data_IF_533587559582
#
_entry.id   IF_533587559582
#
_cell.length_a   1.000
_cell.length_b   1.000
_cell.length_c   1.000
_cell.angle_alpha   90.00
_cell.angle_beta   90.00
_cell.angle_gamma   90.00
#
_symmetry.space_group_name_H-M   'P 1'
#
loop_
_entity.id
_entity.type
_entity.pdbx_description
1 polymer ?
#
# COMPACT_ATOMS: atom_id res chain seq x y z
N UNK A 1 14.58 -1.89 6.84
CA UNK A 1 15.64 -3.20 6.75
C UNK A 1 14.40 -4.52 6.72
N UNK A 2 14.44 -5.10 7.89
CA UNK A 2 13.27 -6.28 8.23
C UNK A 2 12.04 -5.81 7.31
N UNK A 3 11.16 -4.90 8.11
CA UNK A 3 9.85 -4.48 6.93
C UNK A 3 9.48 -4.58 5.46
N UNK A 4 10.26 -3.95 4.93
CA UNK A 4 11.03 -4.00 3.34
C UNK A 4 11.60 -5.69 2.57
N UNK A 5 11.20 -6.78 3.67
CA UNK A 5 11.80 -7.50 3.22
C UNK A 5 13.17 -8.07 2.90
N UNK A 6 14.58 -6.86 3.20
CA UNK A 6 15.61 -7.01 3.35
C UNK A 6 16.24 -8.42 4.64
N UNK A 7 15.90 -8.56 5.73
CA UNK A 7 16.18 -9.68 6.65
C UNK A 7 14.37 -10.29 6.86
N UNK A 8 13.82 -10.92 6.05
CA UNK A 8 12.69 -11.66 6.39
C UNK A 8 12.65 -12.14 7.70
N UNK A 9 13.42 -13.13 8.51
CA UNK A 9 13.62 -14.01 8.86
C UNK A 9 12.92 -13.06 10.44
N UNK A 10 14.16 -11.66 10.56
CA UNK A 10 13.72 -10.93 11.41
C UNK A 10 12.60 -10.30 11.52
N UNK A 11 11.53 -10.22 10.47
CA UNK A 11 10.62 -9.79 9.90
C UNK A 11 9.20 -10.24 10.85
N UNK A 12 9.71 -11.66 9.73
CA UNK A 12 8.59 -12.79 11.32
C UNK A 12 8.54 -12.87 12.38
N UNK A 13 9.86 -12.94 12.99
CA UNK A 13 9.96 -12.91 14.53
C UNK A 13 9.84 -11.32 15.13
N UNK A 14 9.92 -10.37 14.74
CA UNK A 14 9.24 -9.22 15.13
C UNK A 14 7.80 -8.93 14.76
N UNK A 15 7.43 -8.94 14.03
CA UNK A 15 5.99 -8.57 13.13
C UNK A 15 5.40 -9.85 13.23
N UNK A 16 5.33 -10.93 13.29
CA UNK A 16 4.64 -12.31 12.51
C UNK A 16 3.84 -12.27 11.19
N UNK A 17 5.00 -11.68 10.67
CA UNK A 17 4.20 -11.30 9.01
C UNK A 17 5.54 -11.86 8.33
N UNK A 18 5.15 -12.32 7.17
CA UNK A 18 6.41 -12.89 6.21
C UNK A 18 6.31 -11.35 5.13
N UNK A 19 7.46 -10.77 4.99
CA UNK A 19 7.86 -9.49 3.88
C UNK A 19 7.78 -9.93 2.53
N UNK A 20 8.02 -9.14 1.70
CA UNK A 20 7.96 -9.85 0.24
C UNK A 20 8.45 -7.90 -0.54
N UNK A 21 10.22 -8.14 -0.89
CA UNK A 21 10.77 -7.61 -1.91
C UNK A 21 10.28 -7.42 -2.67
N UNK A 22 9.48 -6.34 -3.08
CA UNK A 22 9.14 -5.66 -4.09
C UNK A 22 9.12 -4.60 -4.44
N UNK A 23 8.66 -3.88 -5.32
CA UNK A 23 8.27 -2.41 -5.88
C UNK A 23 7.88 -1.54 -4.81
N UNK A 24 7.07 -2.21 -4.18
CA UNK A 24 6.11 -1.63 -3.23
C UNK A 24 6.23 -2.23 -2.04
N UNK A 25 7.72 -2.63 -1.66
CA UNK A 25 8.10 -3.14 -0.26
C UNK A 25 7.89 -1.99 0.70
N UNK A 26 7.94 -1.26 0.43
CA UNK A 26 7.25 0.33 1.28
C UNK A 26 6.24 0.22 2.23
N UNK A 27 5.41 0.43 1.42
CA UNK A 27 3.74 -0.10 1.58
C UNK A 27 3.47 -1.41 2.30
N UNK A 28 3.92 -2.52 1.47
CA UNK A 28 3.90 -3.66 2.36
C UNK A 28 4.33 -3.55 3.82
N UNK A 29 5.61 -2.81 4.28
CA UNK A 29 6.38 -3.19 5.66
C UNK A 29 5.34 -1.83 6.18
N UNK A 30 4.50 -1.04 5.96
CA UNK A 30 3.23 0.20 6.79
C UNK A 30 2.41 -1.13 6.91
N UNK A 31 2.02 -1.57 6.18
CA UNK A 31 0.69 -2.29 6.28
C UNK A 31 0.94 -3.91 7.09
N UNK A 32 2.06 -4.54 7.25
CA UNK A 32 2.61 -4.74 8.46
C UNK A 32 2.88 -4.81 9.64
N UNK A 33 3.20 -3.46 9.52
CA UNK A 33 3.35 -2.80 10.79
C UNK A 33 1.66 -2.47 11.39
N UNK A 34 0.90 -1.90 10.61
CA UNK A 34 -0.36 -1.64 10.98
C UNK A 34 -1.00 -2.85 10.99
N UNK A 35 -1.11 -3.92 10.48
CA UNK A 35 -1.55 -5.17 10.70
C UNK A 35 -1.12 -5.77 11.90
N UNK A 36 -0.05 -5.73 12.60
CA UNK A 36 0.98 -5.97 13.28
C UNK A 36 0.22 -5.19 14.76
N UNK A 37 0.08 -4.11 14.53
CA UNK A 37 -0.55 -3.16 15.63
C UNK A 37 -2.04 -3.84 15.84
N UNK A 38 -2.72 -3.87 15.03
CA UNK A 38 -4.25 -4.35 15.20
C UNK A 38 -4.07 -5.85 15.37
N UNK A 39 -3.27 -6.94 15.37
CA UNK A 39 -3.78 -8.35 15.69
C UNK A 39 -2.95 -8.30 17.21
N UNK A 40 -2.49 -7.23 17.66
CA UNK A 40 -1.89 -7.20 18.70
C UNK A 40 -3.13 -6.38 19.65
N UNK A 41 -3.59 -5.32 19.29
CA UNK A 41 -4.96 -4.64 20.10
C UNK A 41 -6.16 -5.44 20.01
N UNK A 42 -6.60 -6.40 18.98
CA UNK A 42 -7.77 -6.91 19.29
C UNK A 42 -7.99 -7.59 20.02
N UNK A 43 -7.12 -8.17 20.70
CA UNK A 43 -6.50 -9.14 22.07
C UNK A 43 -7.61 -8.57 23.27
N UNK A 44 -7.62 -7.40 23.09
CA UNK A 44 -8.47 -6.10 24.11
C UNK A 44 -9.26 -5.76 23.86
N UNK A 45 -10.11 -5.88 22.91
CA UNK A 45 -11.52 -5.23 22.45
C UNK A 45 -11.09 -4.15 21.68
N UNK A 46 -9.19 -3.80 21.19
CA UNK A 46 -9.14 -2.49 20.66
C UNK A 46 -9.03 -2.55 19.17
N UNK A 47 -9.64 -1.06 18.85
CA UNK A 47 -9.45 -1.22 17.29
C UNK A 47 -8.83 0.06 16.72
N UNK A 48 -7.52 0.24 16.10
CA UNK A 48 -6.83 1.20 15.86
C UNK A 48 -6.91 1.76 13.94
N UNK A 49 -7.96 2.95 14.31
CA UNK A 49 -8.14 3.04 12.92
C UNK A 49 -6.90 3.82 11.99
N UNK A 50 -6.49 3.74 11.36
CA UNK A 50 -5.51 4.31 10.15
C UNK A 50 -5.50 5.71 9.67
N UNK A 51 -5.02 6.88 10.16
CA UNK A 51 -5.84 8.05 9.39
C UNK A 51 -4.68 8.39 8.56
N UNK A 52 -3.36 8.38 9.10
CA UNK A 52 -1.95 8.57 8.30
C UNK A 52 -0.84 7.65 8.14
N UNK A 53 -0.17 7.36 6.89
CA UNK A 53 0.76 6.17 7.39
C UNK A 53 1.16 6.42 5.75
N UNK A 54 2.92 6.76 6.15
CA UNK A 54 3.96 6.93 5.10
C UNK A 54 5.16 6.86 5.51
N UNK A 55 6.22 6.26 4.72
CA UNK A 55 7.28 6.21 4.74
C UNK A 55 7.87 7.84 4.34
N UNK A 56 9.02 8.21 5.37
CA UNK A 56 9.73 9.59 4.87
C UNK A 56 11.20 8.74 5.06
N UNK A 57 12.13 8.76 4.05
CA UNK A 57 13.70 8.51 4.18
C UNK A 57 13.63 7.21 4.45
N UNK A 58 14.24 6.73 5.60
CA UNK A 58 13.93 5.21 6.28
C UNK A 58 13.42 4.55 7.73
N UNK A 59 12.01 5.79 7.84
CA UNK A 59 11.46 5.37 8.95
C UNK A 59 10.02 5.36 8.04
N UNK A 60 8.85 4.56 8.69
CA UNK A 60 8.26 4.10 8.68
C UNK A 60 7.13 4.77 9.64
N UNK A 61 5.88 5.80 9.39
CA UNK A 61 4.89 6.33 10.56
C UNK A 61 3.77 5.98 10.18
N UNK A 62 2.91 5.78 11.34
CA UNK A 62 1.80 5.38 11.13
C UNK A 62 0.69 6.60 12.35
N UNK A 63 0.23 7.29 11.52
CA UNK A 63 -1.00 7.84 12.76
C UNK A 63 -2.19 6.91 12.91
N UNK A 64 -2.93 6.36 14.61
CA UNK A 64 -3.93 5.40 14.36
C UNK A 64 -4.84 6.42 15.16
N UNK A 65 -6.17 6.24 15.04
CA UNK A 65 -7.04 6.44 16.45
C UNK A 65 -7.33 5.49 17.52
N UNK A 66 -7.70 5.12 18.31
CA UNK A 66 -7.89 4.44 18.78
C UNK A 66 -9.66 4.17 19.32
N UNK A 67 -10.05 3.09 19.13
CA UNK A 67 -11.95 2.58 19.65
C UNK A 67 -11.93 1.52 20.06
N UNK A 68 -12.98 1.80 21.17
CA UNK A 68 -12.83 -0.03 22.37
C UNK A 68 -14.61 -0.71 21.61
N UNK A 69 -14.32 -1.83 21.76
CA UNK A 69 -15.53 -2.52 21.14
C UNK A 69 -14.96 -4.05 20.54
N UNK A 70 -15.37 -5.15 21.29
CA UNK A 70 -15.33 -6.04 20.67
C UNK A 70 -15.80 -6.03 19.04
N UNK A 71 -17.23 -5.70 18.76
CA UNK A 71 -17.00 -5.45 16.88
C UNK A 71 -16.57 -4.76 16.19
N UNK A 72 -15.67 -3.49 16.95
CA UNK A 72 -14.76 -2.70 16.20
C UNK A 72 -13.35 -3.82 15.97
N UNK A 73 -13.27 -4.27 16.65
CA UNK A 73 -11.92 -5.50 16.52
C UNK A 73 -12.22 -6.31 15.88
N UNK A 74 -13.58 -7.15 15.81
CA UNK A 74 -13.32 -7.65 14.60
C UNK A 74 -13.78 -7.46 13.28
N UNK A 75 -14.23 -6.28 12.94
CA UNK A 75 -14.19 -5.24 11.56
C UNK A 75 -12.91 -5.02 11.18
N UNK A 76 -11.88 -4.81 12.09
CA UNK A 76 -10.42 -4.61 11.60
C UNK A 76 -10.42 -5.83 11.51
N UNK A 77 -10.23 -7.26 11.95
CA UNK A 77 -9.73 -7.89 12.20
C UNK A 77 -9.89 -9.02 10.44
N UNK A 78 -11.06 -7.90 10.00
CA UNK A 78 -11.65 -8.66 8.51
C UNK A 78 -10.98 -7.91 7.59
N UNK A 79 -10.01 -6.72 7.70
CA UNK A 79 -9.41 -6.25 6.49
C UNK A 79 -8.04 -6.55 6.86
N UNK A 80 -7.68 -8.12 7.70
CA UNK A 80 -6.44 -8.33 7.63
C UNK A 80 -6.16 -9.36 6.45
N UNK A 81 -4.99 -9.64 6.00
CA UNK A 81 -5.17 -10.49 4.55
C UNK A 81 -3.57 -10.99 4.02
N UNK A 82 -3.49 -10.99 2.72
CA UNK A 82 -2.20 -11.42 1.99
C UNK A 82 -2.50 -10.61 0.87
N UNK A 83 -0.77 -10.53 0.63
CA UNK A 83 -0.74 -10.14 -0.73
C UNK A 83 0.14 -11.18 -1.50
N UNK A 84 -0.79 -11.53 -2.89
CA UNK A 84 0.46 -12.65 -3.71
C UNK A 84 0.91 -11.98 -4.66
N UNK A 85 1.82 -11.97 -5.20
CA UNK A 85 3.17 -11.73 -6.06
C UNK A 85 3.53 -12.34 -7.26
N UNK A 86 3.37 -11.91 -8.32
CA UNK A 86 4.30 -12.84 -9.13
C UNK A 86 5.57 -11.90 -9.64
N UNK A 87 7.09 -12.82 -9.60
CA UNK A 87 7.99 -11.50 -9.90
C UNK A 87 7.67 -11.76 -11.12
N UNK A 88 7.31 -12.69 -12.38
CA UNK A 88 7.57 -13.12 -13.40
C UNK A 88 7.09 -11.74 -14.69
N UNK A 89 5.95 -11.17 -13.80
CA UNK A 89 4.88 -10.03 -14.35
C UNK A 89 4.18 -9.01 -13.94
N UNK A 90 4.94 -9.20 -12.15
CA UNK A 90 4.20 -8.01 -11.18
C UNK A 90 2.91 -8.04 -11.36
N UNK A 91 1.83 -9.14 -11.63
CA UNK A 91 0.37 -9.10 -11.22
C UNK A 91 0.64 -9.73 -9.89
N UNK A 92 -0.33 -9.25 -9.18
CA UNK A 92 -0.61 -9.36 -7.72
C UNK A 92 -2.13 -9.58 -7.42
N UNK A 93 -2.59 -10.13 -6.33
CA UNK A 93 -3.64 -10.69 -5.83
C UNK A 93 -3.69 -10.05 -4.48
N UNK A 94 -4.96 -9.73 -3.83
CA UNK A 94 -5.38 -9.89 -2.46
C UNK A 94 -6.66 -11.21 -2.18
N UNK A 95 -5.61 -11.53 -0.89
CA UNK A 95 -6.50 -11.93 -0.35
C UNK A 95 -7.03 -12.04 1.28
N UNK A 96 -8.74 -12.09 1.38
CA UNK A 96 -8.83 -10.91 2.95
C UNK A 96 -9.16 -12.40 4.06
N UNK A 97 -8.79 -12.39 5.15
CA UNK A 97 -9.07 -13.42 6.18
C UNK A 97 -7.80 -13.75 6.86
N UNK A 98 -7.38 -14.18 8.08
CA UNK A 98 -6.49 -14.44 8.72
C UNK A 98 -6.06 -16.22 8.00
N UNK A 99 -7.45 -17.11 7.92
CA UNK A 99 -7.40 -18.39 7.58
C UNK A 99 -7.57 -18.61 6.06
N UNK A 100 -7.10 -17.69 4.83
CA UNK A 100 -7.23 -17.34 3.79
C UNK A 100 -6.63 -18.69 2.94
N UNK A 101 -6.85 -19.20 1.91
CA UNK A 101 -6.56 -19.97 0.92
C UNK A 101 -5.95 -19.03 -0.20
N UNK A 102 -4.15 -18.78 -0.42
CA UNK A 102 -3.50 -18.13 -0.96
C UNK A 102 -3.42 -19.05 -2.79
N UNK A 103 -3.27 -18.47 -3.77
CA UNK A 103 -3.79 -18.82 -4.99
C UNK A 103 -2.47 -19.04 -5.14
N UNK A 104 -1.62 -20.43 -5.66
CA UNK A 104 -0.36 -20.85 -5.86
C UNK A 104 0.36 -20.31 -7.15
N UNK A 105 -0.24 -19.99 -8.22
CA UNK A 105 0.25 -19.77 -9.35
C UNK A 105 -0.89 -18.46 -10.09
N UNK A 106 0.21 -17.76 -11.01
CA UNK A 106 -0.22 -16.37 -11.53
C UNK A 106 -0.97 -17.05 -12.82
N UNK A 107 -1.83 -15.97 -13.26
CA UNK A 107 -2.51 -16.32 -14.43
C UNK A 107 -1.05 -16.34 -15.87
N UNK A 108 0.25 -15.72 -15.56
CA UNK A 108 1.30 -16.58 -16.23
C UNK A 108 1.81 -18.05 -15.93
N UNK A 109 1.28 -18.64 -15.48
CA UNK A 109 1.77 -19.76 -14.89
C UNK A 109 2.90 -20.01 -13.98
N UNK A 110 3.43 -18.81 -13.62
CA UNK A 110 4.54 -18.29 -12.68
C UNK A 110 4.27 -18.97 -11.34
N UNK A 111 4.78 -19.11 -10.27
CA UNK A 111 4.57 -19.50 -8.86
C UNK A 111 4.58 -18.13 -8.19
N UNK A 112 3.33 -17.97 -7.41
CA UNK A 112 3.33 -16.99 -6.72
C UNK A 112 3.81 -16.88 -5.13
N UNK A 113 4.53 -15.34 -4.97
CA UNK A 113 5.19 -15.45 -3.56
C UNK A 113 4.15 -14.57 -2.38
N UNK A 114 4.09 -15.08 -1.60
CA UNK A 114 3.00 -14.15 -0.51
C UNK A 114 3.66 -13.09 0.41
N UNK A 115 2.87 -12.19 0.97
CA UNK A 115 3.29 -11.23 1.91
C UNK A 115 2.00 -11.43 2.87
N UNK A 116 2.13 -11.10 4.37
CA UNK A 116 0.80 -11.21 5.61
C UNK A 116 0.90 -12.02 6.14
N UNK A 117 0.52 -12.02 7.44
CA UNK A 117 -0.56 -11.64 7.91
C UNK A 117 -0.46 -9.66 7.42
N UNK A 118 -1.29 -9.21 6.90
CA UNK A 118 -1.14 -7.75 6.66
C UNK A 118 -2.54 -6.87 6.33
N UNK A 119 -2.33 -5.50 7.13
CA UNK A 119 -3.60 -4.43 6.62
C UNK A 119 -3.76 -4.63 5.31
N UNK A 120 -5.16 -5.05 4.40
CA UNK A 120 -5.44 -4.85 3.34
C UNK A 120 -6.65 -3.28 3.32
N UNK A 121 -6.74 -2.72 4.52
CA UNK A 121 -7.76 -1.74 4.81
C UNK A 121 -7.02 -0.19 3.78
N UNK A 122 -7.89 0.42 4.24
CA UNK A 122 -7.49 2.37 4.05
C UNK A 122 -5.90 2.63 4.90
N UNK A 123 -5.34 3.14 3.97
CA UNK A 123 -3.72 3.95 5.29
C UNK A 123 -3.87 5.42 5.75
N UNK A 124 -5.17 5.76 5.00
CA UNK A 124 -5.19 7.23 4.95
C UNK A 124 -6.99 7.44 5.21
N UNK A 125 -7.28 8.80 6.08
CA UNK A 125 -8.09 9.11 6.23
C UNK A 125 -8.11 10.43 5.66
N UNK A 126 -9.03 10.86 4.78
CA UNK A 126 -8.88 11.97 3.30
C UNK A 126 -9.14 12.88 3.90
N UNK A 127 -10.18 13.03 4.89
CA UNK A 127 -10.65 14.45 5.36
C UNK A 127 -9.15 14.23 6.19
N UNK A 128 -8.86 13.72 7.00
CA UNK A 128 -7.86 14.19 8.33
C UNK A 128 -6.76 14.50 7.66
N UNK A 129 -5.94 14.20 6.50
CA UNK A 129 -5.19 14.38 5.97
C UNK A 129 -5.72 15.82 4.98
N UNK A 130 -6.21 16.31 4.22
CA UNK A 130 -6.51 17.60 4.35
C UNK A 130 -6.61 18.52 5.38
N UNK A 131 -7.10 18.20 6.43
CA UNK A 131 -6.76 19.16 7.92
C UNK A 131 -5.94 19.04 8.53
N UNK A 132 -5.05 17.93 7.90
CA UNK A 132 -3.15 18.43 8.57
C UNK A 132 -2.26 19.05 7.70
N UNK A 133 -2.96 18.92 6.06
CA UNK A 133 -2.38 19.83 5.50
C UNK A 133 -2.62 20.92 5.12
N UNK A 134 -3.55 21.34 5.72
CA UNK A 134 -4.06 23.12 5.82
C UNK A 134 -3.35 23.78 7.07
N UNK A 135 -3.20 22.93 8.26
CA UNK A 135 -2.64 23.44 9.33
C UNK A 135 -0.71 23.44 9.07
N UNK A 136 -0.36 22.38 8.24
CA UNK A 136 0.78 22.08 7.55
C UNK A 136 1.48 23.82 7.25
N UNK A 137 0.63 24.16 6.12
CA UNK A 137 0.71 25.34 5.63
C UNK A 137 0.24 26.48 5.86
N UNK A 138 -0.52 26.67 7.55
CA UNK A 138 -0.50 27.54 7.88
C UNK A 138 0.72 27.73 9.47
N UNK A 139 1.35 26.89 9.78
CA UNK A 139 2.48 27.20 10.31
C UNK A 139 3.35 27.75 9.52
N UNK A 140 3.77 27.68 8.31
CA UNK A 140 4.48 28.66 7.53
C UNK A 140 6.18 28.17 7.89
N UNK A 141 6.31 26.85 8.23
CA UNK A 141 7.85 26.76 8.75
C UNK A 141 8.79 26.50 7.37
N UNK A 142 9.92 26.52 7.12
CA UNK A 142 10.58 25.69 5.37
C UNK A 142 10.38 25.02 5.12
N UNK A 143 9.77 24.09 5.37
CA UNK A 143 9.35 22.51 4.39
C UNK A 143 7.85 22.46 4.51
N UNK A 144 7.14 23.39 5.26
CA UNK A 144 5.80 23.05 5.39
C UNK A 144 5.01 23.06 3.86
N UNK A 145 5.31 23.44 2.57
CA UNK A 145 5.44 23.57 1.38
C UNK A 145 5.48 21.89 1.03
N UNK A 146 6.57 21.60 1.04
CA UNK A 146 6.61 20.39 0.64
C UNK A 146 6.20 19.59 1.58
N UNK A 147 5.65 19.37 2.79
CA UNK A 147 4.84 18.55 3.61
C UNK A 147 3.48 18.53 3.15
N UNK A 148 3.20 19.72 2.78
CA UNK A 148 1.84 20.01 2.42
C UNK A 148 1.54 18.94 0.68
N UNK A 149 2.45 18.94 -0.13
CA UNK A 149 2.75 18.53 -1.53
C UNK A 149 2.81 17.32 -1.02
N UNK A 150 3.24 16.02 0.14
CA UNK A 150 3.22 14.77 0.22
C UNK A 150 2.08 14.68 0.38
N UNK A 151 1.11 15.43 1.56
CA UNK A 151 -0.39 15.44 1.71
C UNK A 151 -1.55 15.20 1.26
N UNK A 152 -1.05 16.46 0.24
CA UNK A 152 -1.44 16.49 -0.95
C UNK A 152 -1.82 14.66 -1.85
N UNK A 153 -0.38 14.13 -2.15
CA UNK A 153 -0.84 12.85 -2.42
C UNK A 153 -1.24 11.87 -2.10
N UNK A 154 -1.41 11.76 -0.57
CA UNK A 154 -1.82 10.80 0.62
C UNK A 154 -3.34 11.45 0.44
N UNK A 155 -3.82 12.41 0.16
CA UNK A 155 -5.15 13.00 0.02
C UNK A 155 -5.86 12.01 -1.57
N UNK A 156 -4.96 11.99 -2.03
CA UNK A 156 -5.48 11.84 -3.94
C UNK A 156 -5.09 10.26 -3.75
N UNK A 157 -4.36 9.33 -2.89
CA UNK A 157 -4.16 8.18 -2.88
C UNK A 157 -5.27 6.96 -2.25
N UNK A 158 -6.15 8.08 -1.07
CA UNK A 158 -6.43 7.28 -0.14
C UNK A 158 -7.81 6.47 -0.24
N UNK A 159 -8.33 6.64 -1.78
CA UNK A 159 -9.11 6.03 -1.87
C UNK A 159 -9.13 4.61 -2.83
N UNK A 160 -7.49 4.75 -3.18
CA UNK A 160 -6.99 4.08 -3.77
C UNK A 160 -7.22 2.48 -3.27
N UNK A 161 -6.52 1.45 -4.01
CA UNK A 161 -6.85 0.12 -3.30
C UNK A 161 -5.47 -0.44 -2.65
N UNK A 162 -5.04 -0.89 -2.00
CA UNK A 162 -3.99 -1.39 -1.59
C UNK A 162 -2.78 -1.76 -2.69
N UNK A 163 -1.25 -1.37 -2.41
CA UNK A 163 -0.07 -1.67 -2.95
C UNK A 163 -0.41 -0.92 -4.67
N UNK A 164 0.95 -0.41 -5.15
CA UNK A 164 0.80 0.23 -6.50
C UNK A 164 1.31 -0.77 -7.53
N UNK A 165 1.34 0.18 -8.78
CA UNK A 165 2.84 -0.58 -9.84
C UNK A 165 3.48 0.82 -10.14
N UNK A 166 4.98 0.00 -10.07
CA UNK A 166 5.65 1.14 -10.66
C UNK A 166 5.81 1.08 -12.53
N UNK A 167 6.20 2.43 -12.68
CA UNK A 167 6.37 2.31 -14.13
C UNK A 167 8.06 1.73 -15.15
N UNK A 168 8.49 2.09 -14.20
CA UNK A 168 9.88 1.48 -14.79
C UNK A 168 9.61 -0.03 -14.63
N UNK A 169 9.50 -0.59 -13.29
CA UNK A 169 8.96 -2.29 -13.39
C UNK A 169 8.22 -2.59 -14.44
N UNK A 170 6.42 -1.70 -14.76
CA UNK A 170 6.32 -2.74 -15.99
C UNK A 170 6.83 -2.34 -17.24
N UNK A 171 7.47 -1.32 -17.31
CA UNK A 171 8.12 -1.28 -18.81
C UNK A 171 9.41 -2.44 -18.90
N UNK A 172 10.02 -2.96 -17.48
CA UNK A 172 11.07 -3.51 -17.67
C UNK A 172 10.39 -4.87 -18.03
N UNK A 173 9.13 -5.57 -17.38
CA UNK A 173 8.55 -6.46 -17.70
C UNK A 173 8.01 -6.58 -19.51
N UNK A 174 7.41 -5.35 -19.62
CA UNK A 174 7.34 -5.30 -20.91
C UNK A 174 7.94 -5.37 -22.08
N UNK A 175 9.40 -4.67 -21.82
CA UNK A 175 10.87 -4.85 -22.59
C UNK A 175 10.61 -3.59 -23.53
N UNK A 176 10.13 -2.68 -22.98
CA UNK A 176 10.05 -1.32 -23.40
C UNK A 176 10.54 -0.15 -22.65
N UNK A 177 10.40 1.02 -22.78
CA UNK A 177 11.22 2.64 -22.59
C UNK A 177 9.76 2.91 -21.27
N UNK A 178 10.13 3.49 -20.61
CA UNK A 178 8.80 3.51 -19.67
C UNK A 178 8.26 5.54 -20.06
N UNK A 179 6.73 4.86 -20.37
CA UNK A 179 6.29 6.15 -20.47
C UNK A 179 6.30 7.04 -19.83
N UNK A 180 5.72 8.31 -19.66
CA UNK A 180 5.45 9.91 -18.05
C UNK A 180 4.74 9.32 -17.62
N UNK A 181 4.70 8.99 -16.05
CA UNK A 181 3.68 8.73 -15.10
C UNK A 181 2.45 9.50 -15.24
N UNK A 182 2.41 10.74 -15.97
CA UNK A 182 1.01 11.50 -16.28
C UNK A 182 0.90 11.20 -17.58
N UNK A 183 1.38 10.36 -18.04
CA UNK A 183 0.53 9.97 -19.48
C UNK A 183 -0.38 8.40 -18.86
N UNK A 184 0.38 8.08 -18.04
CA UNK A 184 0.08 6.28 -18.08
C UNK A 184 -1.16 7.12 -16.73
N UNK A 185 -1.19 7.83 -15.96
CA UNK A 185 -2.44 8.42 -14.93
C UNK A 185 -3.99 8.95 -16.05
N UNK A 186 -3.17 9.78 -17.03
CA UNK A 186 -4.38 10.19 -17.89
C UNK A 186 -5.02 9.07 -18.52
N UNK A 187 -4.56 7.85 -19.03
CA UNK A 187 -4.63 6.85 -19.95
C UNK A 187 -5.70 5.99 -18.75
N UNK A 188 -5.46 5.67 -17.51
CA UNK A 188 -6.17 4.56 -17.02
C UNK A 188 -7.63 5.57 -16.28
N UNK A 189 -7.28 6.97 -16.49
CA UNK A 189 -8.32 7.64 -15.77
C UNK A 189 -9.38 8.04 -16.80
N UNK A 190 -9.24 8.27 -18.27
CA UNK A 190 -9.63 8.24 -19.67
C UNK A 190 -10.29 6.93 -19.80
N UNK A 191 -9.58 5.55 -19.19
CA UNK A 191 -11.15 4.81 -19.56
C UNK A 191 -11.79 4.01 -18.42
N UNK A 192 -11.86 5.60 -17.29
CA UNK A 192 -13.19 5.10 -16.15
C UNK A 192 -12.59 4.66 -14.96
N UNK A 193 -11.28 4.15 -14.88
CA UNK A 193 -10.63 3.79 -13.67
C UNK A 193 -9.91 4.48 -12.67
N UNK A 194 -9.85 4.90 -11.60
CA UNK A 194 -9.19 5.19 -10.61
C UNK A 194 -7.29 5.12 -10.78
N UNK A 195 -7.00 6.56 -10.92
CA UNK A 195 -5.76 6.27 -10.77
C UNK A 195 -4.79 7.85 -9.96
N UNK A 196 -3.99 7.45 -8.85
CA UNK A 196 -3.17 8.25 -8.49
C UNK A 196 -1.51 8.38 -8.39
N UNK A 197 -0.84 8.88 -8.26
CA UNK A 197 0.28 9.06 -7.71
C UNK A 197 0.34 8.11 -6.43
N UNK A 198 1.43 7.45 -6.00
CA UNK A 198 1.58 7.40 -4.16
C UNK A 198 3.02 8.00 -3.79
N UNK A 199 2.35 8.11 -2.28
CA UNK A 199 3.82 8.58 -1.50
C UNK A 199 5.01 7.45 -1.35
N UNK A 200 4.75 6.72 -1.59
CA UNK A 200 5.64 5.85 -1.53
C UNK A 200 6.81 5.37 -3.00
N UNK A 201 6.91 5.83 -3.88
CA UNK A 201 7.47 5.58 -5.57
C UNK A 201 7.11 7.08 -5.59
N UNK A 202 8.66 7.58 -6.59
CA UNK A 202 8.24 8.64 -7.55
C UNK A 202 7.53 8.42 -8.58
N UNK A 203 7.72 7.35 -9.13
CA UNK A 203 7.46 6.48 -10.56
C UNK A 203 6.29 5.51 -10.12
N UNK A 204 6.07 5.44 -8.70
CA UNK A 204 4.87 4.47 -8.52
C UNK A 204 3.25 4.98 -8.65
N UNK A 205 2.18 4.76 -9.41
CA UNK A 205 0.97 4.74 -9.26
C UNK A 205 -0.32 3.66 -8.62
N UNK A 206 -1.15 3.73 -7.85
CA UNK A 206 -2.70 3.26 -8.00
C UNK A 206 -3.58 3.42 -8.99
N UNK A 207 -4.05 2.34 -8.98
CA UNK A 207 -5.31 2.00 -9.55
C UNK A 207 -6.00 0.73 -9.66
N UNK A 208 -7.00 1.17 -9.59
CA UNK A 208 -8.45 -0.08 -9.42
C UNK A 208 -8.05 -0.91 -11.05
N UNK A 209 -7.77 -0.27 -12.29
CA UNK A 209 -7.46 -0.81 -13.36
C UNK A 209 -7.12 -2.53 -13.36
N UNK A 210 -8.04 -3.53 -14.24
CA UNK A 210 -7.32 -4.46 -14.01
C UNK A 210 -5.90 -4.65 -14.78
N UNK A 211 -5.46 -5.58 -14.21
CA UNK A 211 -3.75 -5.99 -14.56
C UNK A 211 -3.60 -5.70 -16.58
N UNK A 212 -4.35 -6.36 -16.82
CA UNK A 212 -4.40 -6.50 -18.38
C UNK A 212 -4.35 -4.88 -19.21
N UNK A 213 -5.37 -4.13 -18.54
CA UNK A 213 -5.74 -2.55 -18.88
C UNK A 213 -4.20 -1.69 -18.13
N UNK A 214 -3.24 -2.18 -17.31
CA UNK A 214 -2.73 -1.67 -16.91
C UNK A 214 -1.23 -2.11 -17.57
N UNK A 215 -1.14 -2.96 -18.25
CA UNK A 215 0.19 -3.48 -18.65
C UNK A 215 -0.08 -3.58 -20.36
N UNK A 216 -1.25 -3.28 -20.97
CA UNK A 216 -1.43 -2.78 -22.48
C UNK A 216 -0.87 -1.35 -22.91
N UNK A 217 -0.74 -0.73 -21.56
CA UNK A 217 -0.05 0.87 -22.10
C UNK A 217 1.24 0.58 -22.27
N UNK A 218 1.99 -0.69 -21.80
CA UNK A 218 3.17 -0.53 -22.05
C UNK A 218 3.76 -1.33 -22.87
N UNK A 219 2.52 -1.64 -24.06
CA UNK A 219 2.84 -2.77 -25.05
C UNK A 219 3.37 -1.84 -26.02
#
# INVERSE_FOLDING_TARGET
>A
AALCGSAPSACIRKYGAAPLRTEYCHELGVRILVGFVQRTAAKYDLAFLPLLAHQTRHQMRVYLIGERGATKADRIMAEIGFVSHCFSCSRRYLTKGMAAELPSRCACGTGLRHAGPLWLGPLFDRDFVLRVREEVLRMAYKQSREEAGMLTICSEEAVGPPTFYDVNVLASVAGRSPPRLSRVLQTIRGSGHFASRTIFSPTGFRTDAPYENVISIFL
#
